data_IF_119082246052
#
_entry.id   IF_119082246052
#
_cell.length_a   1.000
_cell.length_b   1.000
_cell.length_c   1.000
_cell.angle_alpha   90.00
_cell.angle_beta   90.00
_cell.angle_gamma   90.00
#
_symmetry.space_group_name_H-M   'P 1'
#
loop_
_entity.id
_entity.type
_entity.pdbx_description
1 polymer ?
#
# COMPACT_ATOMS: atom_id res chain seq x y z
N UNK A 1 3.98 -24.25 33.68
CA UNK A 1 4.60 -23.77 32.62
C UNK A 1 5.19 -24.17 31.29
N UNK A 2 4.51 -24.85 30.63
CA UNK A 2 4.83 -25.22 29.50
C UNK A 2 5.34 -25.17 28.02
N UNK A 3 6.58 -25.29 28.05
CA UNK A 3 7.52 -25.27 27.34
C UNK A 3 7.06 -25.81 25.80
N UNK A 4 6.47 -25.35 24.87
CA UNK A 4 6.18 -25.30 23.75
C UNK A 4 7.42 -25.37 23.17
N UNK A 5 7.97 -26.17 22.34
CA UNK A 5 8.95 -26.72 21.44
C UNK A 5 9.31 -25.65 20.54
N UNK A 6 10.47 -24.81 20.86
CA UNK A 6 10.76 -24.27 19.53
C UNK A 6 10.85 -24.62 18.22
N UNK A 7 11.22 -26.14 18.30
CA UNK A 7 11.21 -27.21 16.44
C UNK A 7 9.82 -26.94 16.16
N UNK A 8 8.79 -26.60 17.26
CA UNK A 8 7.06 -27.45 16.41
C UNK A 8 6.43 -26.18 15.78
N UNK A 9 7.59 -24.47 16.71
CA UNK A 9 6.96 -23.19 16.06
C UNK A 9 7.78 -23.18 14.87
N UNK A 10 9.08 -23.55 14.20
CA UNK A 10 9.59 -23.88 12.85
C UNK A 10 8.92 -24.41 12.09
N UNK A 11 8.47 -25.37 12.50
CA UNK A 11 7.69 -26.63 11.48
C UNK A 11 6.42 -25.66 11.23
N UNK A 12 5.64 -25.23 11.82
CA UNK A 12 4.21 -24.30 11.80
C UNK A 12 4.47 -23.18 10.83
N UNK A 13 5.53 -22.44 11.10
CA UNK A 13 5.95 -21.29 10.50
C UNK A 13 6.55 -21.63 9.02
N UNK A 14 7.18 -22.73 8.48
CA UNK A 14 7.67 -23.33 7.02
C UNK A 14 6.47 -23.82 6.88
N UNK A 15 5.58 -23.99 7.35
CA UNK A 15 4.18 -24.96 6.70
C UNK A 15 3.67 -23.79 5.80
N UNK A 16 2.85 -22.51 6.94
CA UNK A 16 2.61 -21.20 6.48
C UNK A 16 3.21 -20.76 5.16
N UNK A 17 4.50 -20.46 5.06
CA UNK A 17 5.41 -19.85 4.59
C UNK A 17 5.02 -20.90 2.70
N UNK A 18 5.07 -22.05 3.19
CA UNK A 18 4.81 -22.84 1.94
C UNK A 18 3.11 -22.42 1.08
N UNK A 19 2.76 -22.68 2.05
CA UNK A 19 1.10 -22.52 1.58
C UNK A 19 0.70 -20.72 1.02
N UNK A 20 1.60 -19.79 1.68
CA UNK A 20 1.75 -18.43 1.10
C UNK A 20 2.22 -18.44 -0.72
N UNK A 21 3.44 -19.44 -0.26
CA UNK A 21 3.86 -19.43 -1.71
C UNK A 21 2.85 -20.50 -3.00
N UNK A 22 2.45 -21.53 -2.66
CA UNK A 22 1.44 -21.78 -3.37
C UNK A 22 -0.12 -21.30 -3.36
N UNK A 23 -0.34 -20.30 -2.89
CA UNK A 23 -1.59 -19.49 -2.96
C UNK A 23 -1.18 -18.18 -4.00
N UNK A 24 0.53 -17.88 -4.25
CA UNK A 24 1.00 -16.96 -5.29
C UNK A 24 0.65 -17.42 -6.07
N UNK A 25 1.49 -18.95 -6.37
CA UNK A 25 1.22 -19.56 -7.35
C UNK A 25 -0.04 -20.03 -8.06
N UNK A 26 -1.16 -20.39 -7.57
CA UNK A 26 -2.13 -20.46 -7.93
C UNK A 26 -2.94 -19.27 -8.24
N UNK A 27 -3.08 -17.89 -8.06
CA UNK A 27 -3.15 -16.84 -8.62
C UNK A 27 -2.70 -16.79 -9.76
N UNK A 28 -1.35 -16.77 -9.98
CA UNK A 28 -0.68 -16.88 -11.39
C UNK A 28 -1.35 -17.65 -12.41
N UNK A 29 -1.46 -18.57 -11.71
CA UNK A 29 -1.92 -20.00 -12.92
C UNK A 29 -3.80 -19.25 -13.49
N UNK A 30 -4.85 -18.66 -12.24
CA UNK A 30 -5.90 -18.38 -12.43
C UNK A 30 -5.69 -17.10 -13.48
N UNK A 31 -4.58 -16.53 -13.40
CA UNK A 31 -4.56 -14.89 -14.10
C UNK A 31 -4.44 -15.49 -15.54
N UNK A 32 -3.29 -16.67 -15.57
CA UNK A 32 -3.29 -17.01 -17.37
C UNK A 32 -4.61 -17.79 -17.55
N UNK A 33 -5.11 -18.26 -16.61
CA UNK A 33 -6.24 -18.93 -17.66
C UNK A 33 -7.21 -17.72 -17.30
N UNK A 34 -7.40 -16.97 -16.95
CA UNK A 34 -8.46 -15.41 -17.68
C UNK A 34 -8.15 -14.94 -18.69
N UNK A 35 -6.43 -14.65 -18.96
CA UNK A 35 -6.44 -14.18 -20.31
C UNK A 35 -6.39 -15.32 -21.50
N UNK A 36 -6.52 -16.87 -21.43
CA UNK A 36 -6.63 -17.50 -22.53
C UNK A 36 -7.95 -17.55 -22.56
N UNK A 37 -8.96 -16.89 -22.04
CA UNK A 37 -10.36 -16.98 -22.65
C UNK A 37 -10.97 -15.63 -22.59
N UNK A 38 -11.34 -15.36 -24.32
CA UNK A 38 -12.14 -14.19 -24.59
C UNK A 38 -12.99 -13.29 -23.95
N UNK A 39 -13.38 -12.24 -23.66
CA UNK A 39 -14.26 -11.49 -22.53
C UNK A 39 -15.88 -11.73 -23.58
N UNK A 40 -15.99 -12.25 -25.19
CA UNK A 40 -16.47 -12.39 -25.75
C UNK A 40 -17.21 -13.59 -25.51
N UNK A 41 -16.47 -14.67 -25.05
CA UNK A 41 -17.39 -16.16 -24.47
C UNK A 41 -17.59 -16.68 -23.66
N UNK A 42 -19.39 -16.34 -23.62
CA UNK A 42 -20.17 -16.43 -22.26
C UNK A 42 -19.97 -18.24 -21.69
N UNK A 43 -19.62 -18.94 -22.48
CA UNK A 43 -19.78 -20.18 -21.93
C UNK A 43 -18.33 -20.81 -21.51
N UNK A 44 -17.38 -20.21 -22.27
CA UNK A 44 -16.05 -20.91 -21.66
C UNK A 44 -15.65 -19.90 -20.53
N UNK A 45 -16.08 -18.48 -19.96
CA UNK A 45 -16.23 -17.33 -19.15
C UNK A 45 -16.69 -18.71 -17.78
N UNK A 46 -18.22 -18.70 -17.76
CA UNK A 46 -18.74 -19.67 -16.92
C UNK A 46 -17.73 -20.63 -16.65
N UNK A 47 -17.57 -22.05 -16.99
CA UNK A 47 -16.95 -23.15 -17.38
C UNK A 47 -15.27 -22.62 -16.40
N UNK A 48 -14.69 -21.50 -16.89
CA UNK A 48 -13.39 -21.11 -16.46
C UNK A 48 -13.56 -20.39 -14.48
N UNK A 49 -14.86 -19.88 -14.41
CA UNK A 49 -14.94 -19.35 -12.99
C UNK A 49 -15.72 -20.78 -11.84
N UNK A 50 -16.47 -21.92 -12.42
CA UNK A 50 -16.24 -22.66 -11.80
C UNK A 50 -14.54 -23.37 -11.54
N UNK A 51 -14.04 -23.88 -12.84
CA UNK A 51 -12.64 -24.02 -12.35
C UNK A 51 -12.21 -23.74 -11.67
N UNK A 52 -11.99 -22.21 -11.42
CA UNK A 52 -11.09 -21.12 -10.65
C UNK A 52 -11.80 -21.74 -8.87
N UNK A 53 -13.27 -21.68 -8.83
CA UNK A 53 -13.76 -22.02 -7.33
C UNK A 53 -13.68 -23.49 -7.27
N UNK A 54 -13.59 -24.22 -8.42
CA UNK A 54 -12.50 -25.54 -7.41
C UNK A 54 -11.38 -25.43 -7.09
N UNK A 55 -10.69 -25.47 -8.13
CA UNK A 55 -8.92 -25.01 -7.36
C UNK A 55 -8.81 -24.06 -6.53
N UNK A 56 -9.41 -23.26 -6.26
CA UNK A 56 -9.42 -22.68 -4.78
C UNK A 56 -9.67 -23.22 -3.40
N UNK A 57 -10.92 -24.12 -3.66
CA UNK A 57 -11.82 -24.81 -2.78
C UNK A 57 -10.69 -26.09 -2.45
N UNK A 58 -10.00 -26.79 -3.27
CA UNK A 58 -9.54 -27.77 -3.11
C UNK A 58 -8.01 -27.53 -2.64
N UNK A 59 -7.20 -26.50 -3.43
CA UNK A 59 -5.92 -25.69 -2.46
C UNK A 59 -6.52 -25.65 -0.94
N UNK A 60 -7.17 -24.70 -0.49
CA UNK A 60 -7.46 -24.58 0.99
C UNK A 60 -8.04 -25.80 2.13
N UNK A 61 -8.95 -26.70 1.42
CA UNK A 61 -9.23 -27.92 1.94
C UNK A 61 -7.96 -28.64 2.25
N UNK A 62 -6.61 -28.42 1.00
CA UNK A 62 -5.33 -29.38 1.61
C UNK A 62 -4.61 -28.25 2.44
N UNK A 63 -4.62 -27.48 2.60
CA UNK A 63 -3.89 -26.24 3.44
C UNK A 63 -4.54 -26.60 4.74
N UNK A 64 -5.44 -26.49 4.90
CA UNK A 64 -6.44 -26.87 6.43
C UNK A 64 -6.36 -28.48 6.99
N UNK A 65 -6.52 -29.38 5.71
CA UNK A 65 -5.82 -30.69 6.31
C UNK A 65 -4.32 -30.99 6.56
N UNK A 66 -4.11 -30.38 5.97
CA UNK A 66 -1.82 -30.03 6.54
C UNK A 66 -1.96 -29.60 7.62
N UNK A 67 -2.41 -28.13 8.25
CA UNK A 67 -2.41 -27.73 9.25
C UNK A 67 -3.17 -28.45 10.73
N UNK A 68 -4.06 -29.79 9.88
CA UNK A 68 -4.55 -30.24 10.79
C UNK A 68 -3.88 -31.56 11.56
N UNK A 69 -2.82 -32.42 10.46
CA UNK A 69 -2.00 -33.06 10.49
C UNK A 69 -1.29 -32.56 11.25
N UNK A 70 -0.60 -31.49 11.15
CA UNK A 70 0.69 -31.34 11.83
C UNK A 70 -0.05 -30.74 13.78
N UNK A 71 -1.22 -30.64 13.77
CA UNK A 71 -1.74 -30.51 15.01
C UNK A 71 -1.58 -31.86 15.61
N UNK A 72 -1.92 -32.82 14.49
CA UNK A 72 -2.20 -34.14 15.62
C UNK A 72 -0.91 -35.06 15.60
N UNK A 73 0.42 -34.31 14.99
CA UNK A 73 1.81 -35.06 14.66
C UNK A 73 2.31 -34.26 16.44
N UNK A 74 1.85 -33.42 16.34
CA UNK A 74 2.30 -32.19 17.44
C UNK A 74 2.04 -33.10 18.89
N UNK A 75 0.67 -33.29 18.70
CA UNK A 75 0.04 -34.17 19.90
C UNK A 75 0.40 -35.39 20.15
N UNK A 76 0.90 -36.21 19.18
CA UNK A 76 1.52 -37.32 19.24
C UNK A 76 3.10 -37.80 19.66
N UNK A 77 3.99 -36.56 19.36
CA UNK A 77 5.45 -36.49 20.30
C UNK A 77 5.20 -36.18 21.54
N UNK A 78 4.09 -35.97 22.18
CA UNK A 78 3.97 -35.57 23.41
C UNK A 78 3.11 -37.21 24.12
N UNK A 79 2.91 -37.94 23.99
CA UNK A 79 2.32 -39.42 24.32
C UNK A 79 3.28 -40.22 23.94
N UNK A 80 4.69 -40.28 24.73
CA UNK A 80 5.63 -41.08 25.23
C UNK A 80 5.98 -40.62 26.99
N UNK A 81 5.17 -40.19 27.44
CA UNK A 81 5.10 -40.30 29.10
C UNK A 81 3.83 -40.13 29.99
N UNK A 82 3.78 -41.49 30.41
CA UNK A 82 2.68 -41.59 31.31
C UNK A 82 1.01 -41.75 31.57
N UNK A 83 0.45 -42.99 31.29
CA UNK A 83 -0.58 -42.95 31.63
C UNK A 83 -0.98 -43.00 33.19
N UNK A 84 -1.79 -42.20 33.81
CA UNK A 84 -2.71 -42.30 34.78
C UNK A 84 -4.05 -41.58 34.29
N UNK A 85 -5.22 -42.44 34.29
CA UNK A 85 -6.82 -41.78 34.47
C UNK A 85 -6.89 -41.06 35.29
N UNK A 86 -7.59 -39.59 35.39
CA UNK A 86 -8.46 -38.74 35.96
C UNK A 86 -9.57 -38.28 34.86
N UNK A 87 -10.77 -38.49 35.22
CA UNK A 87 -12.16 -38.06 34.76
C UNK A 87 -12.42 -37.12 34.72
N UNK A 88 -13.03 -36.66 33.35
CA UNK A 88 -14.18 -35.91 33.19
C UNK A 88 -14.33 -34.21 33.74
N UNK A 89 -14.02 -33.39 32.78
CA UNK A 89 -15.31 -32.06 33.12
C UNK A 89 -15.03 -32.00 31.18
N UNK A 90 -16.04 -31.94 31.11
CA UNK A 90 -16.73 -31.56 29.87
C UNK A 90 -17.02 -29.99 30.21
N UNK A 91 -16.18 -28.76 30.06
CA UNK A 91 -16.21 -27.28 30.21
C UNK A 91 -15.99 -26.95 28.47
N UNK A 92 -17.27 -27.11 27.99
CA UNK A 92 -18.12 -26.11 26.96
C UNK A 92 -17.90 -24.63 26.72
N UNK A 93 -16.48 -24.49 26.40
CA UNK A 93 -15.94 -23.07 26.15
C UNK A 93 -16.47 -22.44 25.03
N UNK A 94 -17.93 -21.76 24.92
CA UNK A 94 -18.30 -21.27 23.72
C UNK A 94 -17.75 -20.04 23.49
N UNK A 95 -17.02 -19.75 22.77
CA UNK A 95 -16.74 -18.34 22.17
C UNK A 95 -17.51 -17.30 22.73
N UNK A 96 -16.99 -16.34 23.24
CA UNK A 96 -17.90 -15.33 23.43
C UNK A 96 -18.73 -14.61 21.78
N UNK A 97 -19.96 -14.74 22.39
CA UNK A 97 -20.50 -13.69 20.81
C UNK A 97 -19.72 -12.23 20.77
N UNK A 98 -18.99 -12.30 19.55
CA UNK A 98 -18.16 -11.48 18.93
C UNK A 98 -19.55 -10.25 18.28
N UNK A 99 -19.42 -9.16 19.00
CA UNK A 99 -20.73 -8.11 18.40
C UNK A 99 -20.33 -7.85 17.19
N UNK A 100 -21.36 -7.39 16.45
CA UNK A 100 -21.11 -7.16 14.42
C UNK A 100 -19.72 -5.88 14.56
N UNK A 101 -20.30 -4.79 15.83
CA UNK A 101 -19.20 -3.72 15.47
C UNK A 101 -18.11 -3.95 15.85
N UNK A 102 -17.85 -5.15 17.00
CA UNK A 102 -16.13 -5.71 17.05
C UNK A 102 -15.84 -5.87 15.77
N UNK A 103 -16.73 -7.27 15.51
CA UNK A 103 -16.18 -7.78 14.02
C UNK A 103 -15.73 -6.76 12.72
N UNK A 104 -16.75 -5.64 12.87
CA UNK A 104 -16.12 -4.40 11.49
C UNK A 104 -14.88 -3.73 12.06
N UNK A 105 -14.52 -3.59 13.19
CA UNK A 105 -13.87 -2.60 14.11
C UNK A 105 -12.00 -3.77 13.61
N UNK A 106 -12.35 -5.04 14.14
CA UNK A 106 -11.39 -6.22 13.95
C UNK A 106 -10.83 -6.34 12.30
N UNK A 107 -12.00 -6.32 11.60
CA UNK A 107 -11.69 -6.33 10.14
C UNK A 107 -11.24 -4.62 9.65
N UNK A 108 -11.13 -4.37 10.02
CA UNK A 108 -10.56 -2.97 9.67
C UNK A 108 -9.20 -3.17 10.32
N UNK A 109 -8.69 -3.22 11.56
CA UNK A 109 -7.75 -3.27 12.15
C UNK A 109 -6.90 -4.52 11.39
N UNK A 110 -7.44 -5.24 10.91
CA UNK A 110 -6.79 -6.50 10.10
C UNK A 110 -6.52 -6.16 8.73
N UNK A 111 -7.45 -5.48 8.07
CA UNK A 111 -6.78 -4.41 6.93
C UNK A 111 -5.59 -3.88 6.35
N UNK A 112 -5.87 -2.93 7.40
CA UNK A 112 -4.40 -1.79 7.94
C UNK A 112 -3.61 -2.66 8.60
N UNK A 113 -3.59 -3.33 9.59
CA UNK A 113 -1.82 -4.22 9.40
C UNK A 113 -1.71 -5.06 8.07
N UNK A 114 -2.59 -5.37 7.60
CA UNK A 114 -2.06 -6.27 5.97
C UNK A 114 -1.48 -5.19 5.05
N UNK A 115 -2.31 -4.08 5.30
CA UNK A 115 -1.31 -2.85 4.27
C UNK A 115 -0.37 -2.89 4.88
N UNK A 116 0.28 -2.42 5.92
CA UNK A 116 1.66 -1.96 6.79
C UNK A 116 2.41 -3.43 6.61
N UNK A 117 2.05 -4.67 6.91
CA UNK A 117 2.50 -5.44 6.54
C UNK A 117 3.36 -5.51 4.71
N UNK A 118 2.51 -5.34 3.89
CA UNK A 118 2.54 -5.18 2.47
C UNK A 118 3.73 -4.10 2.17
N UNK A 119 3.33 -2.84 3.21
CA UNK A 119 4.08 -1.99 2.96
C UNK A 119 5.68 -2.17 3.09
N UNK A 120 6.05 -2.54 4.40
CA UNK A 120 7.10 -3.23 5.22
C UNK A 120 7.79 -4.12 3.99
N UNK A 121 7.55 -4.96 3.84
CA UNK A 121 7.84 -5.76 2.82
C UNK A 121 8.09 -5.65 1.70
N UNK A 122 7.23 -4.53 1.01
CA UNK A 122 8.12 -3.28 -0.54
C UNK A 122 9.03 -2.56 0.21
N UNK A 123 9.32 -2.08 1.35
CA UNK A 123 10.32 -1.16 1.75
C UNK A 123 11.36 -1.78 1.76
N UNK A 124 11.30 -3.34 2.45
CA UNK A 124 12.50 -3.73 2.07
C UNK A 124 13.34 -4.99 1.28
N UNK A 125 12.05 -4.86 0.24
CA UNK A 125 12.80 -5.03 -1.14
C UNK A 125 13.15 -4.40 -1.99
N UNK A 126 13.14 -2.84 -1.53
CA UNK A 126 13.05 -1.41 -1.82
C UNK A 126 14.48 -0.86 -1.52
N UNK A 127 15.17 -2.04 -0.73
CA UNK A 127 16.67 -1.26 0.04
C UNK A 127 17.64 -1.51 -0.96
N UNK A 128 17.71 -2.12 -1.52
CA UNK A 128 18.74 -2.22 -3.02
C UNK A 128 17.73 -1.53 -4.15
N UNK A 129 16.84 -1.05 -4.36
CA UNK A 129 16.28 -0.38 -5.32
C UNK A 129 17.23 1.17 -5.55
N UNK A 130 16.89 1.19 -7.04
CA UNK A 130 17.55 2.62 -7.35
C UNK A 130 16.98 3.88 -6.25
N UNK A 131 15.67 3.82 -5.87
CA UNK A 131 15.33 4.87 -5.41
C UNK A 131 15.68 4.70 -3.88
N UNK A 132 16.12 3.69 -3.04
CA UNK A 132 17.02 4.16 -1.66
C UNK A 132 18.41 4.14 -2.14
N UNK A 133 18.56 3.87 -3.18
CA UNK A 133 20.88 3.80 -2.86
C UNK A 133 20.53 5.59 -3.73
N UNK A 134 19.37 6.27 -4.35
CA UNK A 134 19.60 7.30 -4.92
C UNK A 134 19.42 8.27 -3.75
N UNK A 135 17.97 8.10 -2.52
CA UNK A 135 17.98 8.72 -1.29
C UNK A 135 19.20 8.24 -0.14
N UNK A 136 19.80 7.05 0.49
CA UNK A 136 20.84 7.84 0.98
C UNK A 136 22.06 8.38 0.13
N UNK A 137 22.18 8.42 -0.84
CA UNK A 137 22.89 9.11 -1.43
C UNK A 137 22.56 10.98 -1.38
N UNK A 138 21.80 11.30 -1.70
CA UNK A 138 20.73 12.56 -1.05
C UNK A 138 21.15 13.10 0.16
N UNK A 139 20.75 11.97 1.36
CA UNK A 139 21.07 12.39 2.56
C UNK A 139 22.11 12.33 3.19
N UNK A 140 23.57 11.73 2.37
CA UNK A 140 24.62 11.77 2.66
C UNK A 140 25.01 13.42 2.33
N UNK A 141 24.76 14.05 1.24
CA UNK A 141 25.16 14.74 0.44
C UNK A 141 24.16 16.15 1.74
N UNK A 142 23.07 15.75 1.98
CA UNK A 142 22.19 16.95 2.41
C UNK A 142 23.52 17.21 3.62
N UNK A 143 23.25 15.99 4.79
CA UNK A 143 23.84 16.09 6.43
C UNK A 143 25.19 16.38 6.21
N UNK A 144 26.32 16.22 5.26
CA UNK A 144 27.18 17.48 4.55
C UNK A 144 26.85 19.04 5.23
N UNK A 145 25.84 19.11 4.99
CA UNK A 145 25.25 20.41 4.93
C UNK A 145 24.38 20.95 5.96
N UNK A 146 24.64 20.05 7.27
CA UNK A 146 23.69 20.16 8.38
C UNK A 146 22.19 20.15 7.79
N UNK A 147 21.69 19.73 6.63
CA UNK A 147 20.28 19.82 6.14
C UNK A 147 19.67 18.13 6.07
N UNK A 148 18.39 18.16 6.15
CA UNK A 148 17.59 16.17 6.00
C UNK A 148 16.28 16.77 5.29
N UNK A 149 15.85 15.53 4.55
CA UNK A 149 14.78 15.36 3.81
C UNK A 149 13.56 15.15 4.67
N UNK A 150 13.19 16.21 4.54
CA UNK A 150 11.69 16.21 5.43
C UNK A 150 10.49 15.51 4.11
N UNK A 151 9.65 14.27 4.43
CA UNK A 151 8.74 13.72 3.41
C UNK A 151 7.70 14.33 3.61
N UNK A 152 6.88 14.72 2.37
CA UNK A 152 5.85 15.27 1.97
C UNK A 152 4.70 14.83 1.17
N UNK A 153 3.71 14.84 1.56
CA UNK A 153 2.72 13.66 0.71
C UNK A 153 2.85 13.81 -0.88
N UNK A 154 3.17 12.84 -1.37
CA UNK A 154 3.28 12.40 -3.22
C UNK A 154 1.85 12.68 -3.74
N UNK A 155 1.33 14.00 -3.63
CA UNK A 155 0.28 14.62 -4.31
C UNK A 155 0.44 15.68 -5.27
N UNK A 156 -0.46 16.14 -6.03
CA UNK A 156 -0.28 17.81 -6.73
C UNK A 156 -0.07 18.82 -6.36
N UNK A 157 -0.22 19.24 -4.89
CA UNK A 157 0.24 20.08 -4.31
C UNK A 157 1.33 20.08 -3.35
N UNK A 158 2.36 18.81 -3.53
CA UNK A 158 3.64 18.55 -3.00
C UNK A 158 4.51 19.83 -2.56
N UNK A 159 4.50 20.42 -4.20
CA UNK A 159 5.43 21.73 -4.15
C UNK A 159 5.14 22.78 -2.76
N UNK A 160 3.80 22.94 -3.03
CA UNK A 160 3.39 24.59 -2.16
C UNK A 160 3.22 23.36 -0.76
N UNK A 161 3.27 22.54 -0.55
CA UNK A 161 3.35 21.76 1.42
C UNK A 161 4.88 22.05 1.68
N UNK A 162 5.77 21.62 0.34
CA UNK A 162 7.25 21.85 1.07
C UNK A 162 7.61 23.31 1.19
N UNK A 163 6.98 24.17 0.39
CA UNK A 163 6.88 26.35 0.61
C UNK A 163 6.31 26.10 1.90
N UNK A 164 4.96 25.66 2.17
CA UNK A 164 4.43 25.93 3.30
C UNK A 164 5.35 25.39 4.50
N UNK A 165 5.49 24.12 4.65
CA UNK A 165 6.69 23.73 5.59
C UNK A 165 7.75 24.34 6.14
N UNK A 166 8.53 24.80 4.81
CA UNK A 166 9.67 25.65 5.23
C UNK A 166 9.11 27.60 5.58
N UNK A 167 8.15 27.62 5.38
CA UNK A 167 7.48 28.98 5.74
C UNK A 167 7.13 28.73 7.15
N UNK A 168 6.81 27.93 7.68
CA UNK A 168 6.21 27.07 8.76
C UNK A 168 7.21 27.51 9.76
N UNK A 169 8.55 27.22 9.47
CA UNK A 169 9.89 27.31 10.33
C UNK A 169 10.38 28.75 10.26
N UNK A 170 10.01 29.30 9.53
CA UNK A 170 10.44 31.05 9.29
C UNK A 170 9.45 32.06 10.41
N UNK A 171 8.02 31.54 10.83
CA UNK A 171 7.41 32.00 11.41
C UNK A 171 6.42 33.05 10.36
N UNK A 172 6.57 32.51 8.96
CA UNK A 172 5.59 33.15 8.05
C UNK A 172 4.49 32.07 8.06
N UNK A 173 3.61 31.74 8.68
CA UNK A 173 2.69 30.65 7.98
C UNK A 173 1.84 31.03 7.44
N UNK A 174 2.16 30.20 6.03
CA UNK A 174 0.87 30.25 4.78
C UNK A 174 0.35 29.15 4.57
N UNK A 175 -0.93 29.09 4.52
CA UNK A 175 -1.44 27.55 4.10
C UNK A 175 -1.10 27.54 2.48
N UNK A 176 -1.49 25.91 2.02
CA UNK A 176 -1.09 25.80 0.38
C UNK A 176 -2.42 26.27 -0.36
N UNK A 177 -3.20 26.91 0.22
CA UNK A 177 -4.70 27.76 -0.38
C UNK A 177 -3.90 28.97 -0.82
N UNK A 178 -3.38 29.78 0.43
CA UNK A 178 -3.06 30.88 0.23
C UNK A 178 -1.97 30.98 -0.87
N UNK A 179 -1.08 30.08 -0.88
CA UNK A 179 0.51 30.01 -1.65
C UNK A 179 -0.40 30.22 -3.25
N UNK A 180 -0.93 29.44 -2.97
CA UNK A 180 -1.73 28.81 -4.57
C UNK A 180 -2.10 30.06 -5.01
N UNK A 181 -3.43 30.63 -4.23
CA UNK A 181 -4.14 31.96 -4.55
C UNK A 181 -3.00 33.58 -4.80
N UNK A 182 -1.88 33.83 -3.60
CA UNK A 182 -0.92 34.65 -4.49
C UNK A 182 -0.13 34.38 -5.66
N UNK A 183 0.19 33.22 -5.81
CA UNK A 183 0.97 32.61 -7.18
C UNK A 183 0.02 33.20 -8.31
N UNK A 184 -1.32 32.61 -8.41
CA UNK A 184 -2.46 33.03 -9.32
C UNK A 184 -2.61 34.48 -9.75
N UNK A 185 -2.91 35.18 -8.41
CA UNK A 185 -2.75 36.77 -8.65
C UNK A 185 -1.47 37.20 -9.03
N UNK A 186 -0.12 36.68 -8.59
CA UNK A 186 0.96 37.32 -9.07
C UNK A 186 0.71 37.52 -10.79
N UNK A 187 0.98 35.90 -11.13
CA UNK A 187 1.01 35.40 -12.51
C UNK A 187 0.23 36.38 -13.65
N UNK A 188 -1.28 36.62 -13.25
CA UNK A 188 -2.36 37.12 -13.73
C UNK A 188 -1.65 39.02 -13.78
N UNK A 189 -0.99 39.02 -12.79
CA UNK A 189 -0.55 40.83 -12.23
C UNK A 189 0.77 40.96 -13.76
N UNK A 190 1.14 40.19 -13.91
CA UNK A 190 2.74 40.19 -14.48
C UNK A 190 2.57 38.92 -16.02
N UNK A 191 1.11 38.84 -16.49
CA UNK A 191 1.22 38.12 -17.22
C UNK A 191 2.01 37.66 -18.84
N UNK A 192 2.63 39.06 -19.21
CA UNK A 192 3.65 39.46 -20.27
C UNK A 192 4.96 38.38 -19.70
N UNK A 193 5.13 38.53 -18.83
CA UNK A 193 7.04 37.89 -18.30
C UNK A 193 6.06 36.03 -17.99
N UNK A 194 5.25 35.67 -17.66
CA UNK A 194 4.82 34.14 -17.83
C UNK A 194 4.06 33.68 -19.16
N UNK A 195 3.17 34.18 -20.04
CA UNK A 195 2.95 34.16 -21.08
C UNK A 195 3.55 33.27 -22.15
N UNK A 196 5.47 33.82 -22.28
CA UNK A 196 6.41 33.33 -23.05
C UNK A 196 6.82 31.61 -22.72
N UNK A 197 6.16 31.43 -21.76
CA UNK A 197 6.60 29.80 -21.56
C UNK A 197 5.23 28.88 -21.40
N UNK A 198 4.50 29.17 -21.41
CA UNK A 198 3.49 28.60 -22.06
C UNK A 198 3.11 28.09 -23.21
N UNK A 199 3.01 27.01 -23.34
CA UNK A 199 2.12 26.72 -24.76
C UNK A 199 1.19 25.57 -24.59
N UNK A 200 0.73 25.25 -25.74
CA UNK A 200 -0.47 24.60 -25.85
C UNK A 200 -0.30 23.06 -26.07
N UNK A 201 -0.48 22.08 -25.54
CA UNK A 201 0.17 20.67 -25.96
C UNK A 201 -0.30 19.92 -26.97
N UNK A 202 -1.60 20.61 -27.14
CA UNK A 202 -2.26 20.10 -28.71
C UNK A 202 -1.50 21.01 -29.87
N UNK A 203 -1.28 22.01 -30.05
CA UNK A 203 -1.16 23.12 -30.86
C UNK A 203 0.48 23.47 -31.11
N UNK A 204 1.13 23.47 -29.75
CA UNK A 204 2.59 23.62 -29.76
C UNK A 204 2.87 25.59 -29.51
N UNK A 205 1.14 26.36 -30.21
CA UNK A 205 1.09 27.42 -29.74
C UNK A 205 1.21 28.12 -28.33
N UNK A 206 1.86 29.38 -28.40
CA UNK A 206 1.62 30.22 -26.79
C UNK A 206 0.46 30.21 -27.13
N UNK A 207 -0.01 30.50 -25.00
CA UNK A 207 -1.40 30.58 -24.55
C UNK A 207 -1.72 31.78 -25.18
N UNK A 208 -3.55 31.87 -25.08
CA UNK A 208 -4.26 32.96 -25.84
C UNK A 208 -4.37 33.79 -24.16
N UNK A 209 -4.53 34.59 -23.76
CA UNK A 209 -5.18 35.34 -22.67
C UNK A 209 -5.95 34.54 -21.88
N UNK A 210 -7.14 34.39 -22.50
CA UNK A 210 -8.12 33.44 -22.06
C UNK A 210 -7.55 32.06 -21.41
N UNK A 211 -6.85 31.18 -22.33
CA UNK A 211 -6.03 30.02 -21.81
C UNK A 211 -5.25 29.89 -20.25
N UNK A 212 -4.02 31.58 -20.44
CA UNK A 212 -3.44 31.64 -19.17
C UNK A 212 -4.62 31.66 -18.22
N UNK A 213 -5.23 32.87 -18.35
CA UNK A 213 -6.97 33.09 -17.22
C UNK A 213 -7.12 31.64 -16.52
N UNK A 214 -6.87 30.41 -17.37
CA UNK A 214 -7.70 29.17 -17.38
C UNK A 214 -6.53 28.44 -16.61
N UNK A 215 -5.52 28.62 -16.51
CA UNK A 215 -4.30 28.06 -16.25
C UNK A 215 -4.14 29.08 -14.78
N UNK A 216 -4.23 30.05 -14.37
CA UNK A 216 -3.86 30.63 -13.01
C UNK A 216 -5.62 29.87 -12.21
N UNK A 217 -6.69 29.91 -12.87
CA UNK A 217 -8.17 29.28 -12.38
C UNK A 217 -7.58 27.94 -11.67
N UNK A 218 -6.49 27.42 -12.64
CA UNK A 218 -6.45 26.05 -12.72
C UNK A 218 -5.09 25.76 -11.12
N UNK A 219 -4.40 26.90 -10.93
CA UNK A 219 -3.58 26.76 -9.86
C UNK A 219 -4.22 26.86 -8.66
N UNK A 220 -5.43 27.36 -8.61
CA UNK A 220 -6.22 27.94 -7.45
C UNK A 220 -6.61 26.79 -6.98
N UNK A 221 -7.34 26.69 -7.97
CA UNK A 221 -8.85 25.54 -7.56
C UNK A 221 -8.52 23.81 -7.72
N UNK A 222 -7.67 23.32 -8.24
CA UNK A 222 -7.05 22.16 -8.55
C UNK A 222 -5.89 21.51 -7.98
N UNK A 223 -5.42 20.27 -7.98
CA UNK A 223 -4.22 19.64 -7.86
C UNK A 223 -3.18 19.71 -8.58
N UNK A 224 -3.63 20.65 -10.09
CA UNK A 224 -2.47 21.30 -10.58
C UNK A 224 -1.08 21.06 -9.93
N UNK A 225 0.22 20.43 -10.57
CA UNK A 225 1.41 20.32 -10.27
C UNK A 225 1.81 21.89 -10.53
N UNK A 226 2.82 22.22 -9.54
CA UNK A 226 3.62 23.95 -9.99
C UNK A 226 4.61 22.94 -10.51
N UNK A 227 5.27 24.35 -10.87
CA UNK A 227 6.70 23.97 -11.45
C UNK A 227 7.65 24.86 -11.10
N UNK A 228 8.45 25.24 -11.76
CA UNK A 228 9.36 26.37 -12.36
C UNK A 228 8.72 27.80 -12.20
N UNK A 229 7.63 28.27 -12.66
CA UNK A 229 6.88 29.60 -13.11
C UNK A 229 6.71 29.73 -11.75
N UNK A 230 5.97 28.87 -10.77
CA UNK A 230 5.42 29.26 -9.46
C UNK A 230 6.27 29.58 -8.66
N UNK A 231 7.48 29.10 -8.83
CA UNK A 231 8.39 29.27 -8.14
C UNK A 231 9.55 30.28 -8.11
N UNK A 232 9.43 30.57 -9.01
CA UNK A 232 10.04 32.03 -9.75
C UNK A 232 9.21 33.34 -9.24
N UNK A 233 8.44 33.09 -8.56
CA UNK A 233 7.65 34.68 -7.97
C UNK A 233 8.47 35.55 -7.44
#
# INVERSE_FOLDING_TARGET
>A
MEVVSLEELDEEEQLVRRHRKEKKELQAKIQGMKNAVPKNDKKRRKQLTEDVAKLEAEMEKKHKEELEQLKLTSKESKRDFDAVNISNLVLENHPPRISRAQKRRDRKAALEKEQKERIAEAELENLHGARHVEGEKLAQILAARELEIKQVPSDGHCMYRAIEDQLQERESPLTVAALRSRTAEYMQSHMEDFLPFLTNPNTGDMYTPEEFGKYCDDIVNTAAWGGQLEVSL
#
